data_IF_390489045649
#
_entry.id   IF_390489045649
#
_cell.length_a   1.000
_cell.length_b   1.000
_cell.length_c   1.000
_cell.angle_alpha   90.00
_cell.angle_beta   90.00
_cell.angle_gamma   90.00
#
_symmetry.space_group_name_H-M   'P 1'
#
loop_
_entity.id
_entity.type
_entity.pdbx_description
1 polymer ?
#
# COMPACT_ATOMS: atom_id res chain seq x y z
N UNK A 1 -42.68 -40.36 -7.25
CA UNK A 1 -41.62 -39.49 -6.26
C UNK A 1 -41.81 -37.94 -7.07
N UNK A 2 -42.52 -37.75 -8.05
CA UNK A 2 -42.20 -36.01 -8.28
C UNK A 2 -43.07 -35.51 -7.30
N UNK A 3 -44.54 -35.92 -7.15
CA UNK A 3 -45.14 -35.28 -5.99
C UNK A 3 -44.96 -34.90 -4.94
N UNK A 4 -44.53 -36.00 -3.87
CA UNK A 4 -44.03 -35.74 -2.59
C UNK A 4 -42.98 -34.53 -2.61
N UNK A 5 -41.64 -34.71 -3.87
CA UNK A 5 -40.72 -33.26 -3.69
C UNK A 5 -41.50 -32.12 -4.09
N UNK A 6 -42.86 -32.07 -4.93
CA UNK A 6 -43.55 -30.66 -5.24
C UNK A 6 -44.16 -30.61 -4.02
N UNK A 7 -44.83 -31.08 -2.78
CA UNK A 7 -45.01 -30.99 -1.70
C UNK A 7 -44.39 -30.24 -0.60
N UNK A 8 -43.52 -30.53 -0.57
CA UNK A 8 -41.89 -30.20 -0.05
C UNK A 8 -41.44 -28.53 -0.17
N UNK A 9 -41.68 -28.84 -1.35
CA UNK A 9 -41.02 -27.60 -1.78
C UNK A 9 -42.22 -26.48 -1.74
N UNK A 10 -43.54 -26.67 -1.96
CA UNK A 10 -44.86 -25.92 -1.48
C UNK A 10 -44.41 -25.61 -0.27
N UNK A 11 -44.41 -26.48 1.01
CA UNK A 11 -44.35 -26.27 2.32
C UNK A 11 -43.26 -25.68 2.73
N UNK A 12 -41.81 -25.91 2.09
CA UNK A 12 -40.62 -25.35 2.06
C UNK A 12 -41.01 -23.13 1.92
N UNK A 13 -41.74 -22.99 0.85
CA UNK A 13 -42.36 -21.52 0.33
C UNK A 13 -42.55 -21.12 1.24
N UNK A 14 -43.84 -21.83 1.77
CA UNK A 14 -45.13 -20.84 2.81
C UNK A 14 -44.32 -20.65 4.22
N UNK A 15 -43.47 -21.74 4.89
CA UNK A 15 -42.47 -21.44 6.11
C UNK A 15 -41.46 -20.32 5.65
N UNK A 16 -41.31 -20.17 4.23
CA UNK A 16 -39.82 -19.25 4.17
C UNK A 16 -39.95 -17.90 4.74
N UNK A 17 -39.36 -17.05 5.46
CA UNK A 17 -39.73 -15.74 5.13
C UNK A 17 -39.35 -14.72 4.60
N UNK A 18 -39.78 -13.80 4.07
CA UNK A 18 -39.49 -12.80 3.10
C UNK A 18 -38.13 -12.35 2.92
N UNK A 19 -37.08 -12.36 3.62
CA UNK A 19 -36.21 -11.85 3.35
C UNK A 19 -35.59 -13.22 2.75
N UNK A 20 -35.69 -14.68 3.04
CA UNK A 20 -35.36 -15.84 2.57
C UNK A 20 -35.95 -16.25 0.84
N UNK A 21 -37.29 -15.70 0.77
CA UNK A 21 -37.78 -15.29 -0.97
C UNK A 21 -37.12 -14.89 -1.50
N UNK A 22 -36.77 -13.09 -0.93
CA UNK A 22 -35.88 -12.41 -1.55
C UNK A 22 -34.67 -12.74 -2.23
N UNK A 23 -33.60 -13.77 -0.91
CA UNK A 23 -32.92 -13.69 -1.06
C UNK A 23 -32.99 -15.03 -2.46
N UNK A 24 -33.83 -15.99 -2.65
CA UNK A 24 -33.52 -17.25 -3.28
C UNK A 24 -34.12 -16.48 -4.67
N UNK A 25 -34.65 -15.44 -4.59
CA UNK A 25 -35.48 -14.23 -5.77
C UNK A 25 -34.17 -13.92 -6.54
N UNK A 26 -33.19 -13.64 -5.71
CA UNK A 26 -31.28 -12.84 -5.92
C UNK A 26 -31.13 -14.33 -6.39
N UNK A 27 -30.53 -14.83 -5.63
CA UNK A 27 -30.18 -16.36 -6.82
C UNK A 27 -30.14 -16.86 -7.70
N UNK A 28 -31.93 -17.10 -8.07
CA UNK A 28 -32.65 -17.37 -9.20
C UNK A 28 -32.14 -16.23 -10.65
N UNK A 29 -32.08 -15.12 -10.27
CA UNK A 29 -31.49 -13.39 -11.05
C UNK A 29 -30.04 -14.31 -11.59
N UNK A 30 -28.83 -14.83 -10.69
CA UNK A 30 -27.52 -14.75 -11.07
C UNK A 30 -27.08 -13.63 -10.07
N UNK A 31 -27.76 -13.30 -9.32
CA UNK A 31 -27.10 -12.22 -8.15
C UNK A 31 -26.82 -13.45 -7.18
N UNK A 32 -25.10 -13.21 -7.20
CA UNK A 32 -24.11 -13.76 -6.04
C UNK A 32 -24.74 -13.89 -4.90
N UNK A 33 -25.28 -14.63 -3.92
CA UNK A 33 -25.23 -14.48 -2.24
C UNK A 33 -24.05 -13.89 -0.99
N UNK A 34 -23.02 -14.47 -2.19
CA UNK A 34 -21.90 -13.61 -1.21
C UNK A 34 -21.41 -12.42 -2.48
N UNK A 35 -20.55 -11.61 -2.07
CA UNK A 35 -20.19 -10.62 -3.07
C UNK A 35 -18.96 -11.73 -3.48
N UNK A 36 -18.69 -11.32 -4.18
CA UNK A 36 -17.20 -12.41 -5.00
C UNK A 36 -16.20 -11.39 -4.67
N UNK A 37 -15.12 -12.28 -4.23
CA UNK A 37 -14.38 -11.65 -3.96
C UNK A 37 -13.61 -10.20 -4.82
N UNK A 38 -13.52 -9.01 -4.95
CA UNK A 38 -13.03 -8.28 -5.29
C UNK A 38 -11.37 -8.76 -5.90
N UNK A 39 -11.29 -9.14 -7.17
CA UNK A 39 -9.91 -9.39 -6.83
C UNK A 39 -9.25 -8.67 -7.37
N UNK A 40 -8.14 -7.42 -6.47
CA UNK A 40 -7.30 -6.66 -6.84
C UNK A 40 -6.56 -7.06 -8.06
N UNK A 41 -6.60 -6.05 -9.10
CA UNK A 41 -5.49 -5.50 -10.21
C UNK A 41 -3.78 -5.72 -9.72
N UNK A 42 -3.56 -6.27 -10.47
CA UNK A 42 -1.87 -6.02 -10.35
C UNK A 42 -1.73 -5.20 -10.85
N UNK A 43 -1.13 -4.05 -10.20
CA UNK A 43 -0.62 -2.38 -11.16
C UNK A 43 1.41 -2.73 -11.25
N UNK A 44 1.37 -2.11 -12.16
CA UNK A 44 2.83 -1.59 -11.96
C UNK A 44 2.99 -0.70 -11.20
N UNK A 45 4.75 0.13 -11.48
CA UNK A 45 5.19 1.56 -10.27
C UNK A 45 4.81 2.22 -10.26
N UNK A 46 4.40 2.35 -11.86
CA UNK A 46 3.84 3.71 -12.50
C UNK A 46 2.54 4.14 -11.54
N UNK A 47 1.79 3.02 -12.03
CA UNK A 47 0.20 3.10 -12.13
C UNK A 47 -0.26 3.06 -10.25
N UNK A 48 0.85 2.43 -9.88
CA UNK A 48 0.82 2.80 -8.00
C UNK A 48 1.29 4.14 -7.90
N UNK A 49 2.53 4.70 -8.28
CA UNK A 49 2.86 6.11 -8.42
C UNK A 49 1.97 7.35 -8.81
N UNK A 50 0.93 6.61 -9.59
CA UNK A 50 -0.43 7.88 -10.01
C UNK A 50 -1.48 7.46 -9.17
N UNK A 51 -1.91 6.75 -8.50
CA UNK A 51 -2.65 5.82 -7.55
C UNK A 51 -2.29 6.66 -6.60
N UNK A 52 -1.09 7.11 -5.91
CA UNK A 52 -0.52 7.15 -4.52
C UNK A 52 -0.30 8.99 -4.59
N UNK A 53 0.24 9.63 -5.99
CA UNK A 53 0.34 10.96 -5.86
C UNK A 53 1.99 10.82 -5.43
N UNK A 54 2.68 9.81 -5.59
CA UNK A 54 3.96 9.93 -4.91
C UNK A 54 4.91 9.17 -6.70
N UNK A 55 6.07 9.80 -6.97
CA UNK A 55 7.00 9.83 -7.88
C UNK A 55 7.41 8.46 -7.89
N UNK A 56 7.54 7.43 -8.55
CA UNK A 56 7.71 6.18 -8.84
C UNK A 56 8.99 5.89 -8.38
N UNK A 57 10.45 6.50 -8.85
CA UNK A 57 11.81 6.54 -8.08
C UNK A 57 11.82 6.73 -6.66
N UNK A 58 10.41 7.21 -5.82
CA UNK A 58 10.42 7.22 -4.23
C UNK A 58 9.78 6.15 -3.82
N UNK A 59 8.93 5.43 -4.46
CA UNK A 59 8.16 4.24 -4.30
C UNK A 59 9.59 2.95 -4.43
N UNK A 60 10.40 3.45 -5.65
CA UNK A 60 11.17 2.17 -5.64
C UNK A 60 12.05 2.34 -4.23
N UNK A 61 12.49 3.22 -3.80
CA UNK A 61 13.40 3.46 -2.36
C UNK A 61 12.44 2.75 -1.59
N UNK A 62 11.31 2.57 -1.39
CA UNK A 62 11.07 2.69 -0.51
C UNK A 62 10.03 0.98 0.43
N UNK A 63 11.00 0.55 -0.92
CA UNK A 63 10.91 -1.10 -0.65
C UNK A 63 9.67 -1.49 -0.46
N UNK A 64 8.54 -1.07 -1.06
CA UNK A 64 7.30 -1.69 -0.82
C UNK A 64 7.06 -3.22 -1.57
N UNK A 65 5.99 -3.86 -1.07
CA UNK A 65 5.24 -5.44 -1.37
C UNK A 65 5.54 -5.45 -2.74
N UNK A 66 5.90 -6.27 -3.25
CA UNK A 66 6.25 -6.71 -4.53
C UNK A 66 5.42 -8.34 -4.66
N UNK A 67 4.98 -8.74 -5.97
CA UNK A 67 4.62 -10.43 -6.86
C UNK A 67 5.72 -9.69 -8.24
N UNK A 68 6.12 -11.10 -8.27
CA UNK A 68 6.56 -11.64 -9.52
C UNK A 68 5.85 -12.24 -10.46
N UNK A 69 5.42 -11.41 -11.37
CA UNK A 69 4.43 -11.98 -11.96
C UNK A 69 5.01 -11.73 -13.38
N UNK A 70 5.63 -13.09 -13.77
CA UNK A 70 5.97 -12.93 -15.75
C UNK A 70 7.55 -12.89 -15.55
N UNK A 71 8.25 -12.50 -14.37
CA UNK A 71 9.58 -11.95 -14.80
C UNK A 71 8.57 -10.35 -14.18
N UNK A 72 8.43 -9.88 -14.03
CA UNK A 72 8.00 -8.30 -13.99
C UNK A 72 7.82 -8.04 -12.66
N UNK A 73 7.92 -6.90 -11.95
CA UNK A 73 7.32 -6.75 -10.33
C UNK A 73 5.88 -6.11 -10.43
N UNK A 74 5.25 -6.54 -9.76
CA UNK A 74 3.51 -6.36 -9.90
C UNK A 74 3.04 -5.97 -8.33
N UNK A 75 2.64 -4.66 -8.25
CA UNK A 75 2.15 -4.60 -7.04
C UNK A 75 0.61 -4.65 -6.60
N UNK A 76 -0.14 -4.48 -5.16
CA UNK A 76 -1.17 -4.90 -5.07
C UNK A 76 -1.53 -3.46 -4.44
N UNK A 77 -2.55 -3.17 -4.78
CA UNK A 77 -2.71 -1.28 -4.17
C UNK A 77 -3.12 -1.55 -2.40
N UNK A 78 -3.62 -2.39 -2.06
CA UNK A 78 -4.19 -3.03 -0.98
C UNK A 78 -2.83 -3.39 0.58
N UNK A 79 -1.97 -4.00 -0.05
CA UNK A 79 -0.82 -4.22 0.67
C UNK A 79 0.43 -3.32 0.28
N UNK A 80 0.61 -2.71 -0.65
CA UNK A 80 1.19 -1.48 -0.85
C UNK A 80 0.67 -0.34 0.22
N UNK A 81 -0.66 0.06 0.96
CA UNK A 81 -1.01 0.50 1.48
C UNK A 81 -1.22 -0.20 3.52
N UNK A 82 -1.28 -1.29 3.05
CA UNK A 82 -0.98 -2.09 4.21
C UNK A 82 0.61 -2.09 4.94
N UNK A 83 1.50 -1.79 4.00
CA UNK A 83 2.65 -1.88 4.52
C UNK A 83 3.34 -0.14 4.74
N UNK A 84 2.86 0.62 4.02
CA UNK A 84 2.77 2.26 4.31
C UNK A 84 2.32 2.10 5.91
N UNK A 85 1.34 1.67 6.17
CA UNK A 85 0.81 2.10 7.67
C UNK A 85 1.30 1.01 8.89
N UNK A 86 2.45 0.34 8.02
CA UNK A 86 3.12 -0.76 9.06
C UNK A 86 4.13 0.50 9.90
N UNK A 87 4.46 -0.19 11.11
CA UNK A 87 5.70 0.12 11.90
C UNK A 87 6.70 -0.28 11.76
N UNK A 88 7.09 -0.90 10.29
CA UNK A 88 8.02 -1.26 10.05
C UNK A 88 8.47 -0.15 8.98
N UNK A 89 7.72 0.27 7.79
CA UNK A 89 7.64 1.64 7.17
C UNK A 89 7.97 2.68 7.93
N UNK A 90 7.63 3.01 9.26
CA UNK A 90 7.87 3.48 10.33
C UNK A 90 9.04 4.20 10.48
N UNK A 91 9.31 2.66 10.79
CA UNK A 91 11.54 2.74 11.39
C UNK A 91 12.02 3.08 10.16
N UNK A 92 11.66 2.71 8.60
CA UNK A 92 12.65 3.03 7.74
C UNK A 92 12.63 4.30 7.43
N UNK A 93 10.74 4.93 7.76
CA UNK A 93 11.20 6.62 7.01
C UNK A 93 12.04 7.40 8.27
N UNK A 94 12.02 6.81 9.17
CA UNK A 94 12.55 7.69 10.25
C UNK A 94 14.18 7.52 9.88
N UNK A 95 14.67 6.12 9.40
CA UNK A 95 15.95 5.91 9.18
C UNK A 95 16.24 7.00 7.97
N UNK A 96 15.50 6.98 6.87
CA UNK A 96 15.42 7.82 5.58
C UNK A 96 16.10 9.33 5.56
N UNK A 97 14.83 10.02 7.06
CA UNK A 97 15.01 10.76 7.84
C UNK A 97 16.43 11.75 8.35
N UNK A 98 16.90 10.73 9.16
CA UNK A 98 18.01 10.85 9.93
C UNK A 98 19.42 10.62 8.38
N UNK A 99 19.25 9.72 7.56
CA UNK A 99 20.04 9.67 6.80
C UNK A 99 19.94 11.24 5.96
N UNK A 100 19.13 11.57 5.62
CA UNK A 100 18.89 12.99 4.91
C UNK A 100 19.70 14.20 5.72
N UNK A 101 19.49 13.75 7.21
CA UNK A 101 20.09 15.02 7.85
C UNK A 101 21.24 14.95 8.18
N UNK A 102 22.06 14.01 8.04
CA UNK A 102 23.21 13.65 8.09
C UNK A 102 24.13 13.81 7.00
N UNK A 103 23.55 13.71 5.77
CA UNK A 103 24.28 14.54 4.50
C UNK A 103 24.36 15.53 4.50
N UNK A 104 22.91 16.43 5.12
CA UNK A 104 22.85 17.79 5.03
C UNK A 104 24.45 18.39 6.06
N UNK A 105 23.95 17.98 6.95
CA UNK A 105 25.32 17.94 7.59
C UNK A 105 26.68 18.14 7.27
N UNK A 106 27.44 17.26 6.57
CA UNK A 106 28.27 16.53 6.32
C UNK A 106 28.96 17.72 4.89
N UNK A 107 27.53 18.09 4.08
CA UNK A 107 27.76 19.29 2.78
C UNK A 107 28.19 20.86 3.61
N UNK A 108 27.46 21.04 4.59
CA UNK A 108 27.88 22.10 5.07
C UNK A 108 28.82 22.10 5.86
N UNK A 109 29.80 21.05 6.44
CA UNK A 109 30.98 21.02 7.14
C UNK A 109 32.09 21.30 6.36
N UNK A 110 31.90 21.38 4.85
CA UNK A 110 32.85 20.95 4.13
C UNK A 110 32.61 22.62 3.05
N UNK A 111 31.57 23.33 3.16
CA UNK A 111 31.48 24.28 2.43
C UNK A 111 32.82 25.43 2.73
N UNK A 112 32.82 26.10 1.67
CA UNK A 112 34.08 26.75 1.52
C UNK A 112 34.04 27.86 1.93
N UNK A 113 32.72 28.24 2.52
CA UNK A 113 32.42 29.66 3.55
C UNK A 113 33.16 29.23 4.87
N UNK A 114 33.06 28.33 5.61
CA UNK A 114 33.30 28.04 6.50
C UNK A 114 35.06 27.58 6.96
N UNK A 115 35.93 27.61 5.69
CA UNK A 115 37.52 26.93 5.54
C UNK A 115 37.76 28.65 5.86
N UNK A 116 37.24 29.94 5.92
CA UNK A 116 37.94 31.28 6.04
C UNK A 116 37.69 31.69 7.45
N UNK A 117 36.96 31.30 8.29
CA UNK A 117 37.48 31.60 9.76
C UNK A 117 38.28 30.91 10.73
N UNK A 118 38.84 29.92 10.01
CA UNK A 118 40.26 29.00 11.06
C UNK A 118 41.42 29.42 10.39
N UNK A 119 41.79 30.82 9.61
CA UNK A 119 42.57 30.86 8.90
C UNK A 119 43.45 32.46 9.84
N UNK A 120 43.11 32.97 10.67
CA UNK A 120 43.25 34.31 11.52
C UNK A 120 43.77 33.85 12.80
N UNK A 121 43.60 32.46 13.88
CA UNK A 121 43.90 32.82 14.85
C UNK A 121 45.46 32.25 15.57
N UNK A 122 46.56 32.63 13.93
CA UNK A 122 47.92 31.87 14.27
C UNK A 122 49.09 33.05 14.05
N UNK A 123 48.73 34.79 14.28
CA UNK A 123 49.87 35.57 14.07
C UNK A 123 49.72 36.65 15.23
N UNK A 124 49.93 36.25 16.23
CA UNK A 124 50.59 37.08 17.23
C UNK A 124 51.64 36.20 18.30
N UNK A 125 53.16 36.06 17.53
CA UNK A 125 53.85 37.42 17.84
C UNK A 125 54.34 37.84 19.13
N UNK A 126 54.40 36.63 20.03
CA UNK A 126 56.14 37.33 19.90
C UNK A 126 56.74 38.71 20.09
N UNK A 127 56.49 39.26 21.46
CA UNK A 127 57.87 39.87 21.94
C UNK A 127 57.27 40.56 23.57
#
# INVERSE_FOLDING_TARGET
MTAELTNEILQSLIRATDEQKQQALRVLRGDPLTPLPQIEPYLELKEVGEKLNIHPGTLCRWRIPKHNLAGRPRYILSEVHAYLESPEFTRFAEELRAARRDRCKEQYSTSPADLHRHAHARSGGAS
#
